data_IF_651236823888
#
_entry.id   IF_651236823888
#
_cell.length_a   1.000
_cell.length_b   1.000
_cell.length_c   1.000
_cell.angle_alpha   90.00
_cell.angle_beta   90.00
_cell.angle_gamma   90.00
#
_symmetry.space_group_name_H-M   'P 1'
#
loop_
_entity.id
_entity.type
_entity.pdbx_description
1 polymer ?
#
# COMPACT_ATOMS: atom_id res chain seq x y z
N UNK A 1 16.94 2.06 15.05
CA UNK A 1 16.73 2.79 16.16
C UNK A 1 17.38 4.41 15.77
N UNK A 2 18.86 3.72 15.84
CA UNK A 2 20.11 4.92 15.64
C UNK A 2 19.51 5.41 13.91
N UNK A 3 19.31 4.69 13.01
CA UNK A 3 19.18 5.43 11.59
C UNK A 3 17.64 5.76 11.63
N UNK A 4 16.84 5.39 11.74
CA UNK A 4 15.71 6.36 12.10
C UNK A 4 15.95 7.62 11.92
N UNK A 5 16.26 7.71 13.79
CA UNK A 5 16.45 9.16 14.07
C UNK A 5 17.26 10.16 13.16
N UNK A 6 18.37 9.18 12.21
CA UNK A 6 19.29 10.08 10.86
C UNK A 6 18.45 10.77 9.97
N UNK A 7 17.31 9.51 9.44
CA UNK A 7 17.13 9.82 8.18
C UNK A 7 15.38 10.79 8.30
N UNK A 8 15.20 10.67 9.76
CA UNK A 8 14.12 11.70 10.28
C UNK A 8 14.35 13.25 10.75
N UNK A 9 15.38 13.04 10.88
CA UNK A 9 16.25 14.56 11.26
C UNK A 9 16.49 15.45 9.70
N UNK A 10 16.92 13.95 8.91
CA UNK A 10 17.36 15.06 7.36
C UNK A 10 15.90 15.20 6.86
N UNK A 11 14.65 14.61 7.09
CA UNK A 11 13.50 15.05 6.43
C UNK A 11 12.96 16.07 6.91
N UNK A 12 12.82 16.48 8.55
CA UNK A 12 13.01 17.27 9.38
C UNK A 12 13.42 19.16 9.05
N UNK A 13 14.75 18.26 8.60
CA UNK A 13 15.75 19.35 8.62
C UNK A 13 15.06 19.99 6.99
N UNK A 14 14.87 19.58 6.32
CA UNK A 14 14.85 19.51 4.58
C UNK A 14 13.02 20.44 4.48
N UNK A 15 12.38 19.95 4.89
CA UNK A 15 10.58 19.98 4.82
C UNK A 15 9.98 20.70 6.49
N UNK A 16 10.93 20.67 7.10
CA UNK A 16 10.22 20.73 8.83
C UNK A 16 9.26 19.68 9.33
N UNK A 17 9.42 18.59 8.52
CA UNK A 17 8.29 17.39 9.12
C UNK A 17 8.96 15.98 8.83
N UNK A 18 8.76 15.09 9.51
CA UNK A 18 8.90 13.56 9.03
C UNK A 18 7.78 13.33 8.42
N UNK A 19 6.72 12.84 8.79
CA UNK A 19 5.35 13.03 7.82
C UNK A 19 4.27 13.57 8.20
N UNK A 20 3.31 13.61 7.52
CA UNK A 20 1.56 14.39 8.06
C UNK A 20 0.92 13.67 6.84
N UNK A 21 -0.48 13.82 7.30
CA UNK A 21 -1.74 13.99 6.35
C UNK A 21 -1.34 14.59 4.97
N UNK A 22 -1.80 14.17 4.04
CA UNK A 22 -1.36 15.12 2.49
C UNK A 22 -2.63 16.25 2.77
N UNK A 23 -2.15 17.85 2.53
CA UNK A 23 -3.12 18.72 2.45
C UNK A 23 -4.49 18.86 1.82
N UNK A 24 -3.62 18.28 0.25
CA UNK A 24 -5.20 18.24 -0.44
C UNK A 24 -5.93 17.00 -0.34
N UNK A 25 -5.92 16.34 1.27
CA UNK A 25 -6.34 14.91 1.33
C UNK A 25 -6.38 14.11 0.17
N UNK A 26 -5.30 13.84 -0.69
CA UNK A 26 -5.19 12.98 -2.03
C UNK A 26 -3.71 12.21 -1.49
N UNK A 27 -4.35 11.17 -2.08
CA UNK A 27 -3.62 9.56 -2.24
C UNK A 27 -3.63 9.01 -2.82
N UNK A 28 -2.34 8.48 -3.43
CA UNK A 28 -2.20 7.03 -4.28
C UNK A 28 -1.81 5.88 -2.87
N UNK A 29 -3.04 4.89 -3.34
CA UNK A 29 -3.01 3.99 -2.40
C UNK A 29 -2.38 2.42 -3.00
N UNK A 30 -1.33 1.97 -2.94
CA UNK A 30 -1.24 0.51 -3.17
C UNK A 30 -2.18 -0.68 -3.07
N UNK A 31 -2.72 -1.29 -3.72
CA UNK A 31 -4.30 -1.30 -3.12
C UNK A 31 -3.81 -3.17 -4.31
N UNK A 32 -3.93 -4.34 -3.23
CA UNK A 32 -4.09 -6.21 -3.73
C UNK A 32 -5.12 -6.71 -3.80
N UNK A 33 -6.03 -5.96 -2.62
CA UNK A 33 -7.50 -6.51 -2.35
C UNK A 33 -7.53 -7.42 -1.39
N UNK A 34 -6.68 -7.56 -0.81
CA UNK A 34 -6.11 -8.13 0.84
C UNK A 34 -6.67 -7.47 1.95
N UNK A 35 -7.03 -8.20 2.76
CA UNK A 35 -7.78 -7.83 3.84
C UNK A 35 -6.83 -6.28 4.41
N UNK A 36 -5.62 -6.15 4.71
CA UNK A 36 -5.36 -4.88 4.99
C UNK A 36 -5.87 -3.63 3.89
N UNK A 37 -4.88 -4.03 3.28
CA UNK A 37 -5.49 -2.72 2.04
C UNK A 37 -6.49 -2.38 1.97
N UNK A 38 -7.29 -3.47 1.90
CA UNK A 38 -9.09 -2.96 1.52
C UNK A 38 -9.39 -2.13 2.94
N UNK A 39 -8.91 -2.86 4.23
CA UNK A 39 -9.52 -2.06 5.49
C UNK A 39 -9.06 -1.04 5.30
N UNK A 40 -8.12 -0.24 5.34
CA UNK A 40 -6.58 0.44 5.42
C UNK A 40 -7.55 1.68 4.13
N UNK A 41 -7.95 0.90 2.99
CA UNK A 41 -8.54 2.05 2.52
C UNK A 41 -9.74 2.54 2.84
N UNK A 42 -10.82 2.28 2.81
CA UNK A 42 -12.01 2.47 3.97
C UNK A 42 -11.58 3.11 4.96
N UNK A 43 -11.18 3.44 5.91
CA UNK A 43 -10.76 3.77 7.07
C UNK A 43 -10.20 5.13 6.71
N UNK A 44 -9.03 5.31 5.39
CA UNK A 44 -8.43 6.50 5.18
C UNK A 44 -9.59 7.36 4.75
N UNK A 45 -10.36 6.91 3.66
CA UNK A 45 -12.14 7.66 3.38
C UNK A 45 -12.59 7.99 4.15
N UNK A 46 -13.09 7.21 4.90
CA UNK A 46 -14.09 7.44 6.41
C UNK A 46 -13.89 8.27 7.33
N UNK A 47 -12.75 7.69 8.01
CA UNK A 47 -12.31 8.34 9.05
C UNK A 47 -11.24 9.83 8.93
N UNK A 48 -10.48 9.81 7.74
CA UNK A 48 -9.52 10.42 7.56
C UNK A 48 -9.69 11.31 6.31
N UNK A 49 -11.08 11.20 5.39
CA UNK A 49 -11.75 12.17 4.54
C UNK A 49 -10.74 12.20 3.51
N UNK A 50 -9.99 10.97 3.15
CA UNK A 50 -8.89 11.02 1.95
C UNK A 50 -9.53 10.52 0.45
N UNK A 51 -9.05 11.49 -0.25
CA UNK A 51 -9.64 11.04 -1.81
C UNK A 51 -8.51 9.37 -2.42
N UNK A 52 -8.85 8.75 -2.63
CA UNK A 52 -7.96 7.72 -3.01
C UNK A 52 -7.48 7.27 -4.61
N UNK A 53 -6.50 7.45 -5.37
CA UNK A 53 -5.68 7.12 -6.40
C UNK A 53 -5.52 5.56 -6.58
N UNK A 54 -6.10 4.86 -6.50
CA UNK A 54 -5.64 3.37 -5.89
C UNK A 54 -4.65 2.61 -7.38
N UNK A 55 -3.84 1.90 -6.77
CA UNK A 55 -3.03 1.45 -7.81
C UNK A 55 -2.74 0.29 -7.41
N UNK A 56 -2.96 -1.05 -8.51
CA UNK A 56 -3.12 -2.47 -8.66
C UNK A 56 -1.85 -3.16 -9.36
N UNK A 57 -0.74 -3.64 -8.50
CA UNK A 57 0.29 -4.33 -9.29
C UNK A 57 0.51 -5.31 -9.19
N UNK A 58 0.01 -5.83 -10.49
CA UNK A 58 0.53 -7.55 -10.87
C UNK A 58 1.92 -7.72 -10.98
N UNK A 59 2.56 -8.83 -9.87
CA UNK A 59 3.89 -8.59 -9.86
C UNK A 59 4.00 -10.22 -10.21
N UNK A 60 3.60 -10.47 -10.73
CA UNK A 60 3.38 -11.75 -11.23
C UNK A 60 3.59 -13.29 -10.28
N UNK A 61 2.31 -13.08 -9.26
CA UNK A 61 2.25 -13.67 -8.29
C UNK A 61 1.28 -14.80 -9.07
N UNK A 62 0.90 -15.62 -8.05
CA UNK A 62 0.44 -16.98 -8.27
C UNK A 62 -1.40 -17.30 -8.09
N UNK A 63 -1.61 -16.25 -7.61
CA UNK A 63 -3.15 -15.94 -6.71
C UNK A 63 -3.49 -14.18 -7.60
N UNK A 64 -3.03 -14.07 -8.93
CA UNK A 64 -3.70 -12.97 -9.57
C UNK A 64 -5.13 -12.88 -10.01
N UNK A 65 -5.35 -13.76 -10.61
CA UNK A 65 -6.96 -13.66 -11.17
C UNK A 65 -7.52 -13.30 -9.76
N UNK A 66 -7.43 -13.92 -8.51
CA UNK A 66 -8.08 -13.93 -7.25
C UNK A 66 -8.04 -12.22 -6.33
N UNK A 67 -7.07 -12.23 -6.55
CA UNK A 67 -6.36 -10.41 -6.16
C UNK A 67 -7.93 -9.64 -7.12
N UNK A 68 -7.51 -10.04 -8.60
CA UNK A 68 -8.16 -8.74 -9.50
C UNK A 68 -9.69 -8.81 -9.17
N UNK A 69 -10.24 -10.16 -8.96
CA UNK A 69 -11.29 -10.07 -8.55
C UNK A 69 -11.92 -9.58 -7.67
N UNK A 70 -10.98 -9.52 -6.67
CA UNK A 70 -11.75 -8.88 -5.10
C UNK A 70 -11.42 -7.48 -5.30
N UNK A 71 -10.16 -6.88 -5.90
CA UNK A 71 -10.06 -5.27 -6.39
C UNK A 71 -10.73 -4.91 -6.90
N UNK A 72 -11.66 -5.39 -8.06
CA UNK A 72 -13.08 -4.95 -8.84
C UNK A 72 -14.25 -5.11 -8.19
N UNK A 73 -14.01 -5.99 -7.15
CA UNK A 73 -15.46 -6.14 -5.80
C UNK A 73 -15.23 -4.83 -5.01
N UNK A 74 -14.20 -5.12 -4.55
CA UNK A 74 -14.15 -3.55 -3.80
C UNK A 74 -14.47 -2.20 -4.31
N UNK A 75 -13.99 -2.39 -5.79
CA UNK A 75 -13.64 -0.87 -6.58
C UNK A 75 -15.17 -0.63 -6.36
N UNK A 76 -16.31 -1.64 -6.56
CA UNK A 76 -17.37 -0.91 -6.93
C UNK A 76 -18.29 -0.61 -5.40
N UNK A 77 -17.52 -1.50 -4.25
CA UNK A 77 -18.27 -1.29 -3.22
C UNK A 77 -17.86 -0.15 -2.55
N UNK A 78 -16.42 0.45 -2.57
CA UNK A 78 -16.03 1.73 -2.48
C UNK A 78 -16.63 2.66 -3.06
N UNK A 79 -16.69 2.56 -4.74
CA UNK A 79 -17.55 3.92 -5.47
C UNK A 79 -18.94 3.60 -5.01
N UNK A 80 -19.49 2.62 -4.79
CA UNK A 80 -20.93 2.79 -4.22
C UNK A 80 -21.15 3.32 -2.86
N UNK A 81 -19.98 3.03 -2.07
CA UNK A 81 -20.39 3.39 -0.51
C UNK A 81 -19.88 5.08 -0.35
N UNK A 82 -18.56 5.10 -0.70
CA UNK A 82 -18.24 6.38 -0.60
C UNK A 82 -17.94 7.58 -1.50
N UNK A 83 -18.64 7.11 -2.70
CA UNK A 83 -18.46 8.34 -4.22
C UNK A 83 -17.22 8.06 -4.91
N UNK A 84 -17.61 7.86 -6.60
CA UNK A 84 -16.23 7.57 -7.43
C UNK A 84 -15.04 9.24 -7.27
N UNK A 85 -15.75 10.27 -6.62
CA UNK A 85 -14.85 11.47 -6.03
C UNK A 85 -13.84 10.63 -5.23
N UNK A 86 -13.93 10.05 -4.62
CA UNK A 86 -13.55 9.72 -3.35
C UNK A 86 -12.84 7.83 -3.46
N UNK A 87 -12.58 7.32 -4.10
CA UNK A 87 -12.25 5.92 -4.68
C UNK A 87 -12.19 5.65 -6.07
N UNK A 88 -11.44 6.74 -6.77
CA UNK A 88 -10.96 6.41 -8.34
C UNK A 88 -10.94 4.80 -8.67
N UNK A 89 -11.29 4.70 -9.88
CA UNK A 89 -10.88 3.44 -10.74
C UNK A 89 -9.53 3.21 -10.71
N UNK A 90 -9.38 1.99 -10.26
CA UNK A 90 -7.63 1.75 -9.81
C UNK A 90 -6.84 1.43 -11.36
N UNK A 91 -5.87 2.30 -11.22
CA UNK A 91 -4.93 2.29 -11.80
C UNK A 91 -4.41 0.46 -12.00
N UNK A 92 -4.48 -0.26 -13.14
CA UNK A 92 -4.11 -1.56 -12.95
C UNK A 92 -2.22 -1.85 -14.03
N UNK A 93 -1.53 -2.37 -13.03
CA UNK A 93 -0.25 -2.46 -14.01
C UNK A 93 0.64 -4.35 -14.09
N UNK A 94 1.13 -4.10 -15.09
CA UNK A 94 2.06 -5.91 -14.76
C UNK A 94 3.45 -4.99 -14.55
N UNK A 95 4.34 -5.85 -13.46
CA UNK A 95 5.57 -5.51 -13.79
C UNK A 95 6.01 -6.66 -12.41
N UNK A 96 7.00 -7.32 -13.07
CA UNK A 96 7.30 -9.05 -12.24
C UNK A 96 8.28 -8.43 -11.77
N UNK A 97 8.40 -8.57 -10.21
CA UNK A 97 8.95 -8.33 -9.19
C UNK A 97 9.45 -9.38 -7.72
N UNK A 98 10.12 -10.11 -7.97
CA UNK A 98 11.29 -9.92 -8.85
C UNK A 98 11.42 -10.30 -10.39
N UNK A 99 11.94 -9.93 -11.28
CA UNK A 99 12.40 -10.22 -12.78
C UNK A 99 12.34 -11.90 -13.06
N UNK A 100 11.24 -12.29 -13.89
CA UNK A 100 11.22 -13.31 -14.49
C UNK A 100 12.41 -14.37 -14.79
N UNK A 101 13.11 -13.71 -14.88
CA UNK A 101 14.97 -13.81 -15.72
C UNK A 101 15.55 -14.66 -14.46
N UNK A 102 15.19 -14.05 -13.23
CA UNK A 102 16.35 -14.71 -12.11
C UNK A 102 15.42 -15.00 -10.49
N UNK A 103 14.46 -14.82 -10.85
CA UNK A 103 13.18 -15.57 -9.92
C UNK A 103 13.04 -16.76 -9.54
N UNK A 104 13.76 -17.83 -10.18
CA UNK A 104 14.11 -19.02 -9.69
C UNK A 104 14.96 -18.92 -8.57
N UNK A 105 16.33 -18.15 -8.76
CA UNK A 105 17.70 -18.06 -8.42
C UNK A 105 17.52 -17.47 -6.55
N UNK A 106 16.07 -16.63 -6.62
CA UNK A 106 16.05 -15.73 -5.37
C UNK A 106 15.19 -16.73 -4.35
N UNK A 107 14.59 -18.09 -4.94
CA UNK A 107 13.71 -18.72 -4.03
C UNK A 107 14.58 -19.19 -2.78
N UNK A 108 15.77 -19.36 -2.38
CA UNK A 108 16.20 -19.58 -0.95
C UNK A 108 16.10 -18.25 -0.29
N UNK A 109 16.71 -17.48 -0.94
CA UNK A 109 16.40 -15.78 -0.24
C UNK A 109 14.94 -15.74 -0.10
N UNK A 110 14.04 -15.69 -0.99
CA UNK A 110 12.43 -15.17 -1.26
C UNK A 110 11.81 -16.05 0.27
N UNK A 111 12.10 -17.45 0.58
CA UNK A 111 11.77 -18.18 2.05
C UNK A 111 12.04 -17.60 2.97
N UNK A 112 13.34 -16.86 3.11
CA UNK A 112 14.15 -16.11 4.68
C UNK A 112 13.33 -14.90 4.44
N UNK A 113 13.76 -14.10 3.63
CA UNK A 113 13.41 -12.51 3.27
C UNK A 113 12.37 -12.04 3.31
N UNK A 114 11.48 -12.78 2.03
CA UNK A 114 10.95 -12.13 0.97
C UNK A 114 11.23 -11.94 -0.41
N UNK A 115 10.58 -11.46 -1.11
CA UNK A 115 11.26 -11.00 -2.31
C UNK A 115 12.04 -9.57 -1.89
N UNK A 116 13.42 -9.76 -2.52
CA UNK A 116 13.92 -8.41 -2.56
C UNK A 116 13.82 -7.34 -2.77
N UNK A 117 13.74 -6.33 -2.27
CA UNK A 117 13.33 -4.90 -2.89
C UNK A 117 11.84 -4.98 -3.50
N UNK A 118 11.14 -5.56 -2.75
CA UNK A 118 9.86 -5.50 -3.45
C UNK A 118 8.87 -4.53 -3.28
N UNK A 119 9.08 -4.17 -1.88
CA UNK A 119 7.98 -3.15 -1.45
C UNK A 119 8.49 -1.53 -2.07
N UNK A 120 9.85 -1.60 -1.89
CA UNK A 120 10.34 -0.12 -2.57
C UNK A 120 10.05 -0.21 -3.80
N UNK A 121 10.02 -1.19 -4.51
CA UNK A 121 9.85 -1.10 -6.39
C UNK A 121 8.35 -0.93 -6.65
N UNK A 122 7.87 -0.89 -5.41
CA UNK A 122 6.17 -1.15 -5.18
C UNK A 122 5.54 0.30 -5.41
N UNK A 123 6.68 0.80 -4.15
CA UNK A 123 6.34 2.28 -3.98
C UNK A 123 6.97 3.36 -4.95
N UNK A 124 7.99 3.01 -5.68
CA UNK A 124 8.50 4.16 -6.47
C UNK A 124 7.65 3.89 -7.51
N UNK A 125 6.62 2.71 -8.59
CA UNK A 125 5.85 2.81 -9.32
C UNK A 125 4.09 3.46 -8.40
N UNK A 126 4.46 3.30 -7.43
CA UNK A 126 3.38 4.70 -6.79
C UNK A 126 3.35 5.69 -7.12
N UNK A 127 4.98 6.03 -7.09
CA UNK A 127 5.30 7.71 -6.75
C UNK A 127 4.89 8.08 -8.32
N UNK A 128 5.58 7.21 -9.37
CA UNK A 128 5.52 7.25 -11.28
C UNK A 128 3.99 7.71 -11.40
N UNK A 129 3.08 6.64 -10.86
CA UNK A 129 1.21 6.73 -10.64
C UNK A 129 1.25 8.48 -10.41
N UNK A 130 1.35 8.47 -8.85
CA UNK A 130 1.36 9.97 -8.36
C UNK A 130 1.01 10.95 -9.65
N UNK A 131 2.40 10.97 -9.90
CA UNK A 131 2.59 12.19 -10.90
C UNK A 131 1.71 12.12 -12.23
N UNK A 132 1.53 10.70 -12.68
CA UNK A 132 0.66 10.74 -14.18
C UNK A 132 -1.10 11.50 -13.04
N UNK A 133 -1.66 10.62 -12.09
CA UNK A 133 -2.30 10.83 -11.45
C UNK A 133 -2.83 12.44 -11.55
N UNK A 134 -1.69 13.21 -10.73
CA UNK A 134 -1.70 14.47 -10.53
C UNK A 134 -2.10 15.24 -12.07
N UNK A 135 -1.24 14.99 -12.73
CA UNK A 135 -1.82 15.62 -14.06
C UNK A 135 -2.94 15.48 -15.08
N UNK A 136 -3.77 14.31 -14.54
CA UNK A 136 -4.79 14.19 -15.69
C UNK A 136 -6.05 14.67 -14.25
N UNK A 137 -5.61 14.77 -13.14
CA UNK A 137 -6.19 15.31 -12.45
C UNK A 137 -6.85 16.38 -11.90
N UNK A 138 -5.55 17.00 -12.21
CA UNK A 138 -5.38 18.94 -11.84
C UNK A 138 -5.02 18.99 -10.65
N UNK A 139 -4.63 17.70 -9.75
CA UNK A 139 -4.74 17.72 -8.21
C UNK A 139 -3.19 17.70 -8.11
N UNK A 140 -2.25 18.11 -6.41
CA UNK A 140 -1.41 17.66 -6.15
C UNK A 140 -1.19 16.41 -5.46
N UNK A 141 -0.64 15.30 -5.81
CA UNK A 141 -0.85 14.11 -5.23
C UNK A 141 0.72 13.59 -5.04
N UNK A 142 1.27 14.30 -3.76
CA UNK A 142 2.12 13.50 -3.33
C UNK A 142 2.86 12.73 -1.77
N UNK A 143 1.99 12.09 -1.85
CA UNK A 143 1.76 10.44 -1.08
C UNK A 143 1.31 9.20 -1.60
N UNK A 144 1.96 8.40 -1.52
CA UNK A 144 1.94 6.87 -1.99
C UNK A 144 1.67 6.32 -0.11
N UNK A 145 0.49 5.58 0.11
CA UNK A 145 0.37 4.97 1.00
C UNK A 145 0.57 3.72 0.51
N UNK A 146 0.66 2.70 1.67
CA UNK A 146 0.61 1.39 1.35
C UNK A 146 -0.21 0.82 2.88
N UNK A 147 -0.45 -0.58 2.57
CA UNK A 147 -1.57 -1.18 4.26
C UNK A 147 -0.36 -1.88 4.92
N UNK A 148 0.95 -1.26 5.18
CA UNK A 148 1.69 -2.53 5.88
C UNK A 148 1.30 -2.16 7.29
N UNK A 149 1.22 -3.85 8.19
CA UNK A 149 0.74 -3.59 9.54
C UNK A 149 1.77 -4.05 10.39
N UNK A 150 2.03 -4.08 11.51
CA UNK A 150 2.68 -4.42 12.84
C UNK A 150 3.13 -5.52 12.42
N UNK A 151 2.51 -6.43 11.90
CA UNK A 151 2.90 -8.02 12.33
C UNK A 151 3.74 -8.18 10.60
N UNK A 152 4.00 -7.61 10.09
CA UNK A 152 4.55 -7.50 8.80
C UNK A 152 6.14 -7.46 9.14
N UNK A 153 6.85 -8.94 8.86
CA UNK A 153 7.91 -9.48 9.50
C UNK A 153 9.30 -9.06 8.35
N UNK A 154 8.53 -8.70 6.95
CA UNK A 154 10.10 -8.56 6.55
C UNK A 154 10.54 -7.26 6.24
N UNK A 155 12.25 -6.80 5.96
CA UNK A 155 12.54 -6.39 6.58
C UNK A 155 12.42 -5.09 5.18
N UNK A 156 11.55 -5.26 4.18
CA UNK A 156 11.41 -4.09 3.23
C UNK A 156 9.85 -4.03 3.91
N UNK A 157 9.23 -4.17 4.82
CA UNK A 157 7.95 -3.92 5.29
C UNK A 157 8.24 -2.96 6.41
N UNK A 158 9.10 -2.29 6.90
CA UNK A 158 9.28 -1.58 8.34
C UNK A 158 9.26 0.13 7.83
N UNK A 159 8.87 0.72 9.05
CA UNK A 159 9.00 2.16 8.84
C UNK A 159 10.63 2.63 8.30
N UNK A 160 11.60 1.96 8.97
CA UNK A 160 12.91 2.51 8.64
C UNK A 160 12.70 2.45 7.27
N UNK A 161 12.42 1.13 6.52
CA UNK A 161 12.65 1.32 4.59
C UNK A 161 11.55 1.91 4.63
N UNK A 162 10.55 2.57 4.78
CA UNK A 162 9.11 3.73 4.01
C UNK A 162 10.20 4.90 4.25
N UNK A 163 10.59 5.44 5.42
CA UNK A 163 11.40 6.79 5.26
C UNK A 163 12.73 7.04 4.72
N UNK A 164 13.55 5.54 4.67
CA UNK A 164 14.89 5.68 3.76
C UNK A 164 13.88 5.29 2.19
N UNK A 165 13.25 5.06 2.06
CA UNK A 165 12.66 4.82 0.68
C UNK A 165 12.31 6.75 0.22
N UNK A 166 11.47 7.32 1.58
CA UNK A 166 11.05 8.62 1.29
C UNK A 166 12.05 9.36 1.18
N UNK A 167 13.32 8.94 1.87
CA UNK A 167 14.24 10.31 1.63
C UNK A 167 15.16 9.79 0.02
N UNK A 168 14.95 8.95 -0.36
CA UNK A 168 15.68 8.17 -1.55
C UNK A 168 14.85 9.06 -2.91
N UNK A 169 13.19 9.23 -2.90
CA UNK A 169 12.32 9.57 -3.70
C UNK A 169 12.65 11.12 -3.66
N UNK A 170 12.41 11.53 -2.20
CA UNK A 170 12.60 13.24 -2.26
C UNK A 170 13.85 13.80 -2.77
N UNK A 171 15.20 13.16 -3.00
CA UNK A 171 16.43 13.30 -3.65
C UNK A 171 16.70 13.28 -4.61
N UNK A 172 15.95 11.88 -5.61
CA UNK A 172 15.87 11.83 -6.76
C UNK A 172 14.97 12.82 -7.78
N UNK A 173 13.46 12.87 -7.22
CA UNK A 173 12.80 13.89 -7.66
C UNK A 173 12.96 15.32 -7.65
N UNK A 174 13.88 16.01 -6.75
CA UNK A 174 14.68 16.93 -6.37
C UNK A 174 13.09 17.91 -5.67
N UNK A 175 12.31 16.98 -4.69
CA UNK A 175 10.93 17.50 -4.39
C UNK A 175 10.80 16.91 -2.90
N UNK A 176 10.94 17.91 -2.13
CA UNK A 176 10.93 17.26 -0.66
C UNK A 176 9.61 17.16 -0.08
N UNK A 177 8.66 17.47 -0.82
CA UNK A 177 6.82 17.39 -0.27
C UNK A 177 6.69 15.60 -0.76
N UNK A 178 7.58 15.05 -1.36
CA UNK A 178 6.96 13.29 -1.58
C UNK A 178 6.89 12.90 -0.39
N UNK A 179 6.34 11.89 -0.19
CA UNK A 179 6.45 10.89 1.29
C UNK A 179 5.74 9.04 1.04
N UNK A 180 6.61 8.47 1.21
CA UNK A 180 5.70 6.94 1.24
C UNK A 180 5.46 6.52 2.47
N UNK A 181 4.51 6.06 3.27
CA UNK A 181 4.00 5.60 4.33
C UNK A 181 3.28 4.51 4.59
N UNK A 182 3.30 4.02 5.79
CA UNK A 182 1.79 3.12 6.06
C UNK A 182 1.27 3.62 7.37
N UNK A 183 -0.10 4.44 6.82
CA UNK A 183 -0.96 4.82 7.92
C UNK A 183 -1.67 4.03 9.23
N UNK A 184 -0.61 2.37 9.23
CA UNK A 184 -0.93 1.59 9.93
C UNK A 184 0.03 1.65 11.13
N UNK A 185 1.19 1.83 10.74
CA UNK A 185 2.32 1.78 11.33
C UNK A 185 3.25 3.10 11.55
N UNK A 186 2.88 3.92 10.89
CA UNK A 186 3.37 5.48 11.27
C UNK A 186 3.00 6.24 12.35
N UNK A 187 3.64 6.21 13.43
CA UNK A 187 3.17 7.04 14.74
C UNK A 187 3.22 9.30 15.07
N UNK A 188 3.52 9.41 13.26
CA UNK A 188 3.29 10.83 12.57
C UNK A 188 1.90 10.74 11.95
N UNK A 189 1.01 9.68 11.67
CA UNK A 189 -0.08 9.76 11.20
C UNK A 189 -1.00 9.28 12.39
N UNK A 190 -0.81 8.33 13.27
CA UNK A 190 -1.90 8.14 14.05
C UNK A 190 -0.81 7.38 15.46
N UNK A 191 -1.88 7.75 16.30
CA UNK A 191 -1.22 7.74 17.68
C UNK A 191 -0.70 6.15 18.20
N UNK A 192 -2.08 5.51 17.83
CA UNK A 192 -2.36 3.89 17.51
C UNK A 192 -1.82 3.57 16.41
N UNK A 193 -0.83 2.29 16.51
CA UNK A 193 -0.89 1.29 15.81
C UNK A 193 -2.00 0.28 15.52
N UNK A 194 -2.28 0.22 13.73
CA UNK A 194 -3.63 -0.23 13.90
C UNK A 194 -2.99 -2.17 12.76
N UNK A 195 -3.47 -2.90 13.59
CA UNK A 195 -2.88 -4.10 13.89
C UNK A 195 -4.19 -4.90 12.93
N UNK A 196 -3.91 -6.45 12.76
CA UNK A 196 -4.84 -6.76 12.17
C UNK A 196 -5.81 -7.30 12.78
N UNK A 197 -5.96 -7.54 13.84
CA UNK A 197 -7.01 -7.74 14.80
C UNK A 197 -7.94 -6.40 14.67
N UNK A 198 -7.46 -5.37 14.68
CA UNK A 198 -8.14 -3.94 14.69
C UNK A 198 -8.81 -3.50 13.50
N UNK A 199 -8.57 -4.48 12.55
CA UNK A 199 -9.06 -4.07 10.93
C UNK A 199 -9.79 -4.89 10.94
N UNK A 200 -9.80 -6.47 11.83
CA UNK A 200 -11.40 -7.16 11.39
C UNK A 200 -12.07 -6.64 12.28
N UNK A 201 -12.15 -6.29 13.91
CA UNK A 201 -12.89 -5.45 14.18
C UNK A 201 -13.43 -4.18 13.60
N UNK A 202 -12.77 -3.40 12.87
CA UNK A 202 -12.89 -2.10 12.40
C UNK A 202 -14.11 -2.58 10.74
N UNK A 203 -13.63 -3.09 10.38
CA UNK A 203 -14.52 -4.16 9.21
C UNK A 203 -15.75 -4.46 9.76
N UNK A 204 -15.74 -5.35 10.83
CA UNK A 204 -16.97 -6.12 11.28
C UNK A 204 -17.56 -5.25 11.52
N UNK A 205 -17.53 -3.85 12.53
CA UNK A 205 -18.49 -2.54 13.16
C UNK A 205 -18.95 -2.30 11.42
N UNK A 206 -18.36 -2.23 10.44
CA UNK A 206 -19.10 -1.43 9.81
C UNK A 206 -19.15 -2.42 8.37
N UNK A 207 -19.74 -3.66 8.77
CA UNK A 207 -20.74 -4.46 8.16
C UNK A 207 -19.70 -4.82 6.29
N UNK A 208 -18.41 -4.88 6.83
CA UNK A 208 -17.38 -4.42 5.43
C UNK A 208 -17.22 -5.83 4.85
N UNK A 209 -17.59 -6.02 3.80
CA UNK A 209 -17.23 -7.65 3.30
C UNK A 209 -16.08 -8.41 3.12
N UNK A 210 -15.84 -8.74 4.20
CA UNK A 210 -14.44 -9.23 4.58
C UNK A 210 -14.14 -10.41 4.05
N UNK A 211 -15.10 -11.48 3.95
CA UNK A 211 -15.27 -12.18 2.71
C UNK A 211 -14.62 -12.24 1.15
N UNK A 212 -14.66 -11.15 1.17
CA UNK A 212 -14.85 -10.54 -0.45
C UNK A 212 -12.90 -10.10 -0.57
N UNK A 213 -11.94 -10.37 0.33
CA UNK A 213 -10.91 -9.87 0.34
C UNK A 213 -10.17 -11.42 0.58
N UNK A 214 -9.05 -11.22 0.06
CA UNK A 214 -8.17 -12.46 -0.83
C UNK A 214 -6.88 -12.46 0.02
N UNK A 215 -6.50 -13.13 0.79
CA UNK A 215 -5.20 -12.76 1.38
C UNK A 215 -3.69 -13.79 1.09
N UNK A 216 -5.06 -15.05 0.56
CA UNK A 216 -4.24 -16.64 0.59
C UNK A 216 -3.88 -16.61 -1.19
N UNK A 217 -2.50 -17.08 -0.69
CA UNK A 217 -1.05 -17.49 -2.02
C UNK A 217 -2.01 -18.47 -3.08
N UNK A 218 -2.80 -19.59 -2.82
CA UNK A 218 -3.21 -20.18 -3.04
C UNK A 218 -4.94 -20.07 -3.73
N UNK A 219 -5.47 -18.88 -3.45
CA UNK A 219 -6.47 -18.22 -4.07
C UNK A 219 -7.05 -18.75 -5.56
N UNK A 220 -7.07 -19.90 -6.12
CA UNK A 220 -7.40 -20.08 -7.76
C UNK A 220 -8.61 -20.64 -8.00
N UNK A 221 -8.73 -20.63 -9.07
CA UNK A 221 -10.04 -21.05 -10.19
C UNK A 221 -10.30 -22.62 -9.14
N UNK A 222 -9.34 -23.24 -8.98
CA UNK A 222 -9.23 -24.84 -8.18
C UNK A 222 -9.82 -24.89 -6.99
N UNK A 223 -9.59 -23.14 -6.05
CA UNK A 223 -9.85 -23.53 -4.76
C UNK A 223 -10.85 -22.74 -4.83
N UNK A 224 -11.91 -22.37 -6.11
CA UNK A 224 -12.94 -21.63 -6.32
C UNK A 224 -12.53 -19.95 -5.13
N UNK A 225 -11.48 -19.64 -5.65
CA UNK A 225 -11.14 -18.52 -4.71
C UNK A 225 -11.47 -18.65 -3.17
N UNK A 226 -10.85 -19.70 -2.80
CA UNK A 226 -11.11 -19.53 -1.49
C UNK A 226 -10.27 -19.68 -0.75
N UNK A 227 -9.90 -19.45 0.42
CA UNK A 227 -8.54 -19.84 1.46
C UNK A 227 -8.00 -20.91 1.88
N UNK A 228 -6.95 -21.13 1.87
CA UNK A 228 -6.48 -22.54 2.03
C UNK A 228 -6.56 -22.98 3.61
N UNK A 229 -6.64 -22.04 4.37
CA UNK A 229 -5.88 -21.73 6.04
C UNK A 229 -4.17 -22.28 6.25
N UNK A 230 -3.59 -22.56 5.27
CA UNK A 230 -2.04 -23.15 5.82
C UNK A 230 -1.06 -21.80 5.15
N UNK A 231 -1.36 -20.90 3.74
CA UNK A 231 -0.23 -19.94 3.60
C UNK A 231 -0.60 -18.53 4.17
#
# INVERSE_FOLDING_TARGET
>A
MENLNRTENILKAKRGYVCRWPKEKTAVMIVSGGLDSTITSARLIEDYGLELFPLHIQRGQTNAVAEEKSVNYFTRYFQKKYGKDKYHKPMHISVNVPPKEFKPDLLPYTKLKGHPMRDPIMHLLGVEYAVAASLISEKKIKTVLCAIVPEDYFPHSTLEGLRATTLSICLNMGDWEWQVTSPNIDPWLSKQMFNKNDEIVWGMKRKMPLGETISCNDASLKTSYLACGSC
#
